data_IF_812265418019
#
_entry.id   IF_812265418019
#
_cell.length_a   1.000
_cell.length_b   1.000
_cell.length_c   1.000
_cell.angle_alpha   90.00
_cell.angle_beta   90.00
_cell.angle_gamma   90.00
#
_symmetry.space_group_name_H-M   'P 1'
#
loop_
_entity.id
_entity.type
_entity.pdbx_description
1 polymer ?
#
# COMPACT_ATOMS: atom_id res chain seq x y z
N UNK A 1 16.85 8.88 -24.86
CA UNK A 1 16.13 10.11 -24.62
C UNK A 1 15.04 10.29 -25.28
N UNK A 2 14.46 9.26 -25.93
CA UNK A 2 13.03 8.62 -26.87
C UNK A 2 11.93 8.10 -26.14
N UNK A 3 12.24 7.73 -25.01
CA UNK A 3 11.46 7.20 -23.92
C UNK A 3 10.88 8.04 -22.96
N UNK A 4 11.59 8.78 -22.40
CA UNK A 4 10.98 9.71 -21.18
C UNK A 4 9.49 10.60 -21.63
N UNK A 5 9.88 11.15 -23.20
CA UNK A 5 8.74 12.43 -23.11
C UNK A 5 7.47 12.03 -23.04
N UNK A 6 6.82 10.71 -23.14
CA UNK A 6 5.27 9.85 -23.39
C UNK A 6 4.64 9.64 -21.47
N UNK A 7 5.46 10.58 -20.92
CA UNK A 7 4.75 10.55 -19.58
C UNK A 7 4.03 11.97 -19.33
N UNK A 8 3.96 12.63 -20.09
CA UNK A 8 3.14 14.54 -20.15
C UNK A 8 1.72 13.93 -20.50
N UNK A 9 0.45 12.91 -20.96
CA UNK A 9 -0.14 12.85 -21.97
C UNK A 9 -1.08 11.97 -21.38
N UNK A 10 -0.57 11.01 -20.35
CA UNK A 10 -1.44 9.80 -20.00
C UNK A 10 -2.05 9.59 -18.85
N UNK A 11 -3.38 10.10 -18.51
CA UNK A 11 -4.49 9.71 -17.45
C UNK A 11 -3.89 9.79 -16.18
N UNK A 12 -3.18 11.04 -15.16
CA UNK A 12 -3.00 11.63 -14.14
C UNK A 12 -3.96 10.03 -13.36
N UNK A 13 -3.25 8.99 -12.51
CA UNK A 13 -3.50 7.87 -12.08
C UNK A 13 -4.46 6.91 -11.98
N UNK A 14 -4.18 6.52 -13.55
CA UNK A 14 -4.71 5.40 -14.11
C UNK A 14 -4.58 3.67 -13.35
N UNK A 15 -5.42 3.41 -12.64
CA UNK A 15 -5.08 2.27 -11.57
C UNK A 15 -4.85 1.00 -12.97
N UNK A 16 -4.62 0.50 -13.72
CA UNK A 16 -4.37 -0.10 -14.76
C UNK A 16 -2.92 0.04 -15.33
N UNK A 17 -2.77 1.32 -15.32
CA UNK A 17 -1.49 1.77 -15.35
C UNK A 17 -0.39 1.51 -14.02
N UNK A 18 -1.36 2.20 -13.44
CA UNK A 18 -0.32 1.52 -12.32
C UNK A 18 0.07 0.36 -11.55
N UNK A 19 -1.38 -0.47 -12.07
CA UNK A 19 -1.14 -2.26 -11.73
C UNK A 19 0.02 -2.58 -12.79
N UNK A 20 0.24 -2.44 -13.96
CA UNK A 20 1.14 -3.22 -14.61
C UNK A 20 2.34 -2.76 -14.63
N UNK A 21 2.79 -1.30 -13.83
CA UNK A 21 4.03 -1.18 -13.66
C UNK A 21 4.58 -1.84 -12.70
N UNK A 22 3.68 -1.70 -11.19
CA UNK A 22 4.14 -2.55 -10.26
C UNK A 22 3.73 -4.44 -10.30
N UNK A 23 3.24 -5.56 -11.30
CA UNK A 23 3.55 -6.10 -11.90
C UNK A 23 4.88 -6.61 -12.13
N UNK A 24 5.63 -5.61 -12.75
CA UNK A 24 6.74 -5.60 -13.31
C UNK A 24 7.73 -5.29 -12.14
N UNK A 25 7.81 -4.51 -11.12
CA UNK A 25 8.31 -4.43 -9.85
C UNK A 25 7.76 -5.32 -9.03
N UNK A 26 7.41 -6.17 -8.83
CA UNK A 26 6.87 -7.05 -8.10
C UNK A 26 6.35 -6.75 -7.15
N UNK A 27 5.38 -5.87 -6.95
CA UNK A 27 5.10 -5.25 -6.07
C UNK A 27 3.38 -5.86 -6.22
N UNK A 28 2.94 -6.09 -4.90
CA UNK A 28 1.32 -6.83 -4.50
C UNK A 28 0.37 -5.48 -4.71
N UNK A 29 0.69 -4.47 -4.56
CA UNK A 29 -0.16 -3.04 -4.37
C UNK A 29 1.12 -1.83 -4.56
N UNK A 30 0.73 -0.71 -5.06
CA UNK A 30 0.58 0.44 -5.42
C UNK A 30 0.17 1.23 -4.73
N UNK A 31 0.86 2.57 -4.37
CA UNK A 31 0.14 3.75 -3.77
C UNK A 31 0.18 4.64 -4.44
N UNK A 32 -0.77 5.41 -5.13
CA UNK A 32 -0.97 6.57 -5.93
C UNK A 32 -1.80 7.69 -5.12
N UNK A 33 -1.41 8.93 -5.56
CA UNK A 33 -2.82 10.04 -4.87
C UNK A 33 -2.13 11.40 -6.03
N UNK A 34 -2.93 12.19 -5.13
CA UNK A 34 -2.69 13.47 -5.55
C UNK A 34 -2.94 14.54 -4.32
N UNK A 35 -2.05 15.70 -4.20
CA UNK A 35 -2.49 16.72 -3.58
C UNK A 35 -4.03 17.31 -4.11
N UNK A 36 -4.85 17.72 -3.30
CA UNK A 36 -5.74 18.20 -3.42
C UNK A 36 -5.98 19.31 -2.79
N UNK A 37 -5.43 19.87 -1.82
CA UNK A 37 -5.33 21.42 -1.59
C UNK A 37 -4.19 21.90 -0.97
N UNK A 38 -3.37 23.12 -1.31
CA UNK A 38 -2.21 23.74 -1.66
C UNK A 38 -2.67 25.23 -1.22
N UNK A 39 -2.55 25.65 0.21
CA UNK A 39 -2.66 26.68 0.18
C UNK A 39 -1.68 27.57 1.53
N UNK A 40 -1.54 28.71 1.10
CA UNK A 40 -0.59 29.72 1.98
C UNK A 40 -1.61 30.99 2.26
N UNK A 41 -1.47 31.12 3.08
CA UNK A 41 -2.28 32.60 3.68
C UNK A 41 -1.00 33.36 4.28
N UNK A 42 -0.78 34.48 4.48
CA UNK A 42 0.19 35.42 5.04
C UNK A 42 -0.92 36.67 6.05
N UNK A 43 -0.85 36.82 7.16
CA UNK A 43 -1.88 37.90 7.60
C UNK A 43 -0.22 39.00 8.73
N UNK A 44 -0.24 40.06 8.48
CA UNK A 44 0.68 40.92 9.06
C UNK A 44 -0.23 41.73 10.02
N UNK A 45 0.35 41.77 11.40
CA UNK A 45 0.12 42.67 12.42
C UNK A 45 0.73 43.50 12.66
N UNK A 46 0.82 44.72 12.52
CA UNK A 46 1.77 45.70 13.28
C UNK A 46 1.64 46.41 14.39
N UNK A 47 3.03 45.89 15.05
CA UNK A 47 2.92 46.55 16.79
C UNK A 47 3.38 47.92 16.57
N UNK A 48 2.46 49.07 16.70
CA UNK A 48 2.83 50.39 17.14
C UNK A 48 3.66 50.81 18.43
N UNK A 49 4.65 51.74 18.02
CA UNK A 49 5.31 51.89 19.46
C UNK A 49 5.10 53.25 19.61
N UNK A 50 4.12 53.96 20.01
CA UNK A 50 3.43 55.55 20.72
C UNK A 50 2.87 55.25 22.11
N UNK A 51 2.48 56.61 22.79
CA UNK A 51 2.59 56.61 24.36
C UNK A 51 0.75 56.49 24.40
N UNK A 52 0.12 55.81 23.47
CA UNK A 52 -1.38 55.11 23.44
C UNK A 52 -1.30 54.26 23.34
N UNK A 53 -1.24 52.96 23.98
CA UNK A 53 -1.67 51.63 23.79
C UNK A 53 -2.64 51.31 22.91
N UNK A 54 -3.22 51.58 21.89
CA UNK A 54 -3.93 51.43 20.44
C UNK A 54 -3.37 50.55 19.90
N UNK A 55 -4.13 48.89 19.70
CA UNK A 55 -4.05 47.99 18.42
C UNK A 55 -4.18 48.21 17.04
N UNK A 56 -3.34 49.33 16.32
CA UNK A 56 -3.98 50.14 15.30
C UNK A 56 -3.23 48.89 14.14
N UNK A 57 -4.01 49.01 12.97
CA UNK A 57 -4.00 47.96 11.78
C UNK A 57 -3.01 48.71 10.60
N UNK A 58 -1.71 49.12 10.98
CA UNK A 58 -1.07 50.06 10.12
C UNK A 58 0.39 49.60 10.23
N UNK A 59 1.42 49.77 9.53
CA UNK A 59 2.42 49.80 9.39
C UNK A 59 3.51 50.62 10.30
N UNK A 60 3.96 50.57 11.56
CA UNK A 60 5.05 51.23 12.18
C UNK A 60 5.89 50.95 12.63
N UNK A 61 7.09 51.54 12.58
CA UNK A 61 8.49 51.60 12.92
C UNK A 61 8.78 51.07 13.92
N UNK A 62 8.81 49.49 13.51
CA UNK A 62 9.31 48.80 14.82
C UNK A 62 9.65 46.77 14.39
N UNK A 63 9.02 46.63 13.56
CA UNK A 63 8.97 45.37 12.85
C UNK A 63 7.83 44.84 12.79
N UNK A 64 7.36 44.19 11.24
CA UNK A 64 6.02 43.98 11.06
C UNK A 64 6.27 42.22 11.45
N UNK A 65 5.04 41.96 12.38
CA UNK A 65 4.84 40.35 12.78
C UNK A 65 3.97 39.76 11.51
N UNK A 66 5.08 38.98 10.26
CA UNK A 66 4.05 38.08 9.04
C UNK A 66 3.46 37.22 9.95
N UNK A 67 2.14 36.52 10.19
CA UNK A 67 1.92 35.18 10.41
C UNK A 67 1.44 34.76 9.11
N UNK A 68 2.18 33.24 9.09
CA UNK A 68 2.10 32.51 7.46
C UNK A 68 1.73 31.11 8.07
N UNK A 69 0.12 30.97 7.51
CA UNK A 69 -0.45 29.84 7.21
C UNK A 69 -0.52 28.91 6.61
N UNK A 70 -0.30 27.84 6.26
CA UNK A 70 -0.13 26.63 5.84
C UNK A 70 -1.41 25.92 5.66
N UNK A 71 -1.79 25.71 4.49
CA UNK A 71 -2.82 24.33 4.48
C UNK A 71 -2.24 23.38 3.54
N UNK A 72 -2.57 21.89 3.43
CA UNK A 72 -1.79 20.87 2.35
C UNK A 72 -2.92 19.62 2.57
N UNK A 73 -3.89 19.41 1.96
CA UNK A 73 -4.80 18.20 1.75
C UNK A 73 -3.87 16.91 0.69
N UNK A 74 -4.29 15.96 0.74
CA UNK A 74 -3.71 14.58 0.01
C UNK A 74 -4.81 13.95 -0.24
N UNK A 75 -4.76 13.23 -1.28
CA UNK A 75 -5.67 12.26 -1.45
C UNK A 75 -5.12 10.86 -2.17
N UNK A 76 -4.85 9.71 -1.45
CA UNK A 76 -4.00 8.32 -1.47
C UNK A 76 -5.03 6.83 -1.98
N UNK A 77 -4.68 6.92 -3.11
CA UNK A 77 -5.17 5.51 -2.92
C UNK A 77 -4.07 4.06 -3.17
N UNK A 78 -4.39 3.27 -2.62
CA UNK A 78 -4.00 2.02 -2.22
C UNK A 78 -4.53 1.16 -3.64
N UNK A 79 -3.70 0.10 -4.98
CA UNK A 79 -4.18 -0.15 -5.76
C UNK A 79 -3.60 -1.53 -6.24
N UNK A 80 -4.67 -2.71 -6.44
CA UNK A 80 -3.98 -3.82 -6.33
C UNK A 80 -2.97 -4.19 -7.72
N UNK A 81 -2.22 -4.85 -7.84
CA UNK A 81 -1.62 -4.84 -8.92
C UNK A 81 -1.78 -6.29 -9.99
N UNK A 82 -2.76 -6.98 -9.23
CA UNK A 82 -2.59 -7.77 -9.88
C UNK A 82 -4.35 -7.78 -10.33
N UNK A 83 -5.22 -7.40 -10.13
CA UNK A 83 -6.67 -6.90 -10.65
C UNK A 83 -6.92 -5.21 -10.83
N UNK A 84 -5.79 -4.64 -10.42
CA UNK A 84 -6.09 -3.21 -10.79
C UNK A 84 -6.95 -2.06 -10.14
N UNK A 85 -7.58 -3.11 -8.94
CA UNK A 85 -9.02 -2.31 -8.16
C UNK A 85 -8.28 -1.29 -7.14
N UNK A 86 -8.97 -0.55 -6.57
CA UNK A 86 -8.62 0.24 -5.24
C UNK A 86 -9.02 -0.50 -4.40
N UNK A 87 -8.04 -0.53 -3.44
CA UNK A 87 -8.14 -1.62 -1.93
C UNK A 87 -8.62 -0.88 -1.04
N UNK A 88 -7.93 0.80 -1.35
CA UNK A 88 -8.53 1.76 0.08
C UNK A 88 -8.28 2.52 -0.85
N UNK A 89 -9.12 4.51 -0.07
CA UNK A 89 -8.69 5.76 -0.49
C UNK A 89 -8.41 6.03 0.93
N UNK A 90 -7.66 6.74 1.01
CA UNK A 90 -7.04 7.65 2.51
C UNK A 90 -6.88 9.11 2.01
N UNK A 91 -7.95 9.98 2.63
CA UNK A 91 -7.27 11.04 2.54
C UNK A 91 -6.53 12.39 3.95
N UNK A 92 -5.82 12.99 3.50
CA UNK A 92 -5.19 13.30 5.11
C UNK A 92 -4.91 14.99 5.04
N UNK A 93 -5.17 15.92 5.98
CA UNK A 93 -4.47 17.21 5.54
C UNK A 93 -3.65 17.55 6.42
N UNK A 94 -2.99 18.60 6.65
CA UNK A 94 -1.88 18.81 7.52
C UNK A 94 -2.20 20.61 7.43
N UNK A 95 -2.56 21.19 8.82
CA UNK A 95 -1.98 22.56 8.88
C UNK A 95 -0.65 23.00 9.61
N UNK A 96 -0.24 23.99 9.48
CA UNK A 96 0.89 24.60 10.17
C UNK A 96 0.84 26.05 10.01
N UNK A 97 0.84 27.50 11.44
CA UNK A 97 1.08 28.67 11.27
C UNK A 97 2.55 28.99 11.80
N UNK A 98 3.35 29.90 11.89
CA UNK A 98 4.51 30.31 12.22
C UNK A 98 4.30 31.81 11.99
N UNK A 99 4.56 32.66 12.90
CA UNK A 99 4.90 33.73 13.18
C UNK A 99 6.49 34.32 13.15
N UNK A 100 6.95 35.28 12.09
CA UNK A 100 8.21 35.91 11.84
C UNK A 100 7.57 37.54 12.32
N UNK A 101 8.79 38.08 12.46
CA UNK A 101 9.68 38.78 12.52
C UNK A 101 10.28 39.51 10.97
N UNK A 102 9.17 40.36 9.77
CA UNK A 102 9.78 40.22 9.11
C UNK A 102 11.28 39.67 8.46
N UNK A 103 11.32 39.34 7.55
CA UNK A 103 11.53 39.67 5.99
C UNK A 103 10.40 38.65 4.98
N UNK A 104 10.14 39.22 4.39
CA UNK A 104 9.04 38.97 2.88
C UNK A 104 10.01 38.38 2.11
N UNK A 105 10.48 37.43 2.10
CA UNK A 105 11.17 36.01 1.54
C UNK A 105 9.69 35.51 0.38
N UNK A 106 9.30 36.03 -0.12
CA UNK A 106 8.28 35.28 -1.22
C UNK A 106 9.14 34.08 -1.58
N UNK A 107 8.13 33.31 -2.17
CA UNK A 107 8.65 32.42 -2.96
C UNK A 107 8.84 31.99 -4.55
N UNK A 108 9.77 33.14 -4.81
CA UNK A 108 9.85 33.50 -5.90
C UNK A 108 11.67 32.71 -6.23
N UNK A 109 11.43 31.84 -7.06
CA UNK A 109 12.65 31.43 -7.74
C UNK A 109 13.27 30.32 -6.47
N UNK A 110 13.45 29.53 -7.18
CA UNK A 110 13.86 27.73 -7.02
C UNK A 110 13.60 27.15 -5.41
N UNK A 111 12.25 27.00 -5.14
CA UNK A 111 12.54 26.24 -3.74
C UNK A 111 12.95 24.90 -3.56
N UNK A 112 14.06 25.08 -2.80
CA UNK A 112 14.82 23.57 -2.77
C UNK A 112 13.76 22.83 -1.37
N UNK A 113 12.63 21.85 -2.10
CA UNK A 113 11.83 21.39 -1.32
C UNK A 113 12.37 20.28 -0.86
N UNK A 114 13.37 19.98 -0.26
CA UNK A 114 14.51 18.90 0.21
C UNK A 114 15.24 19.48 1.34
N UNK A 115 15.67 21.03 1.39
CA UNK A 115 16.23 21.82 2.34
C UNK A 115 15.37 21.38 3.90
N UNK A 116 16.52 21.44 4.49
CA UNK A 116 16.18 21.93 6.12
C UNK A 116 15.35 23.30 6.11
N UNK A 117 15.73 23.96 5.48
CA UNK A 117 14.94 25.67 5.67
C UNK A 117 13.52 24.66 5.15
N UNK A 118 13.25 24.23 3.91
CA UNK A 118 11.92 24.44 3.51
C UNK A 118 11.17 23.37 4.39
N UNK A 119 11.82 22.39 4.51
CA UNK A 119 11.12 21.67 6.13
C UNK A 119 10.32 22.26 7.26
N UNK A 120 11.25 22.93 7.62
CA UNK A 120 11.17 23.98 8.92
C UNK A 120 9.98 24.95 8.14
N UNK A 121 9.43 25.28 7.56
CA UNK A 121 8.63 26.26 7.29
C UNK A 121 7.10 25.89 7.62
N UNK A 122 6.43 26.78 7.33
CA UNK A 122 4.80 26.45 7.65
C UNK A 122 4.55 25.35 6.83
N UNK A 123 4.56 25.83 5.24
CA UNK A 123 4.43 24.87 3.97
C UNK A 123 4.81 23.37 4.70
N UNK A 124 6.46 23.56 4.86
CA UNK A 124 6.86 22.07 4.75
C UNK A 124 6.39 21.21 6.19
N UNK A 125 5.72 21.88 6.99
CA UNK A 125 5.63 21.30 8.12
C UNK A 125 4.08 20.89 7.52
N UNK A 126 3.32 21.69 7.17
CA UNK A 126 1.64 21.17 7.04
C UNK A 126 1.91 19.87 6.09
N UNK A 127 3.08 19.72 4.96
CA UNK A 127 3.13 18.68 3.66
C UNK A 127 3.37 17.64 5.24
N UNK A 128 4.42 17.92 5.65
CA UNK A 128 4.80 16.81 6.05
C UNK A 128 3.68 15.81 7.31
N UNK A 129 2.47 16.60 8.56
CA UNK A 129 1.48 16.60 8.43
C UNK A 129 0.76 15.81 7.69
N UNK A 130 0.39 16.36 7.06
CA UNK A 130 -0.63 15.58 5.81
C UNK A 130 -0.16 14.29 5.52
N UNK A 131 1.38 14.16 5.21
CA UNK A 131 2.03 12.77 4.67
C UNK A 131 1.81 11.76 5.82
N UNK A 132 2.10 12.23 6.88
CA UNK A 132 1.81 11.52 8.57
C UNK A 132 0.47 11.24 8.40
N UNK A 133 -0.69 12.14 8.66
CA UNK A 133 -2.10 11.69 8.00
C UNK A 133 -2.60 10.25 7.04
N UNK A 134 -2.08 10.64 6.05
CA UNK A 134 -2.29 9.63 5.30
C UNK A 134 -1.44 8.00 5.02
N UNK A 135 -0.08 8.46 6.10
CA UNK A 135 0.52 7.33 6.34
C UNK A 135 -0.14 6.24 7.45
N UNK A 136 -0.62 7.22 8.20
CA UNK A 136 -1.31 6.20 8.97
C UNK A 136 -2.92 5.77 9.24
N UNK A 137 -3.55 6.30 8.60
CA UNK A 137 -4.68 6.22 7.60
C UNK A 137 -4.08 4.69 6.83
N UNK A 138 -3.28 4.55 5.71
CA UNK A 138 -2.96 3.50 4.60
C UNK A 138 -2.50 2.24 6.03
N UNK A 139 -1.62 3.29 6.96
CA UNK A 139 -1.20 1.84 7.92
C UNK A 139 -2.21 0.98 8.78
N UNK A 140 -3.23 1.31 8.95
CA UNK A 140 -3.92 1.05 9.61
C UNK A 140 -5.27 -0.22 8.59
N UNK A 141 -5.06 0.43 7.37
CA UNK A 141 -5.87 -0.57 6.43
C UNK A 141 -4.93 -1.78 6.00
N UNK A 142 -3.43 -1.48 6.05
CA UNK A 142 -2.53 -2.49 5.77
C UNK A 142 -2.67 -3.47 6.90
N UNK A 143 -2.23 -3.33 8.32
CA UNK A 143 -3.13 -4.15 9.30
C UNK A 143 -4.43 -5.03 9.11
N UNK A 144 -5.35 -4.65 8.52
CA UNK A 144 -6.64 -5.45 7.62
C UNK A 144 -6.32 -6.07 6.66
N UNK A 145 -5.60 -5.45 5.91
CA UNK A 145 -5.09 -6.39 4.55
C UNK A 145 -4.36 -7.61 4.67
N UNK A 146 -3.78 -7.94 5.87
CA UNK A 146 -2.88 -9.17 6.87
C UNK A 146 -3.79 -10.26 6.68
N UNK A 147 -5.47 -9.62 6.71
CA UNK A 147 -6.44 -11.03 6.90
C UNK A 147 -6.36 -11.43 5.43
N UNK A 148 -6.32 -10.80 4.08
CA UNK A 148 -7.06 -11.24 2.77
C UNK A 148 -5.88 -12.30 1.90
N UNK A 149 -4.95 -13.22 2.96
CA UNK A 149 -4.60 -14.38 1.99
C UNK A 149 -5.03 -15.02 0.87
N UNK A 150 -4.60 -14.99 -0.50
CA UNK A 150 -5.10 -15.65 -1.41
C UNK A 150 -5.49 -17.18 -1.10
N UNK A 151 -6.66 -17.37 -1.63
CA UNK A 151 -6.58 -19.22 -1.34
C UNK A 151 -6.28 -19.67 -2.55
N UNK A 152 -5.32 -20.48 -2.57
CA UNK A 152 -4.54 -21.51 -3.89
C UNK A 152 -4.68 -22.82 -3.79
N UNK A 153 -4.96 -23.53 -4.84
CA UNK A 153 -4.30 -24.89 -5.20
C UNK A 153 -3.92 -25.17 -5.94
N UNK A 154 -3.02 -26.22 -5.75
CA UNK A 154 -1.70 -27.35 -6.55
C UNK A 154 -1.76 -28.87 -6.14
N UNK A 155 -1.11 -29.27 -6.38
CA UNK A 155 -0.29 -30.93 -6.60
C UNK A 155 0.69 -30.69 -6.18
N UNK A 156 1.04 -32.23 -5.27
CA UNK A 156 2.38 -32.62 -5.19
C UNK A 156 2.71 -32.39 -5.99
N UNK A 157 4.36 -32.26 -6.58
CA UNK A 157 5.15 -32.19 -8.11
C UNK A 157 5.75 -33.53 -7.36
N UNK A 158 7.20 -33.70 -5.97
CA UNK A 158 7.71 -34.56 -5.45
C UNK A 158 7.38 -34.77 -4.18
N UNK A 159 7.81 -36.14 -3.79
CA UNK A 159 7.83 -36.71 -2.34
C UNK A 159 9.27 -37.25 -1.51
N UNK A 160 10.21 -36.29 -1.08
CA UNK A 160 11.27 -37.46 0.03
C UNK A 160 10.75 -37.01 0.83
N UNK A 161 11.03 -38.13 1.83
CA UNK A 161 10.50 -38.29 3.38
C UNK A 161 9.67 -37.50 3.67
N UNK A 162 9.61 -36.34 4.15
CA UNK A 162 8.98 -35.53 5.09
C UNK A 162 8.64 -34.29 4.12
N UNK A 163 9.61 -33.90 3.27
CA UNK A 163 9.74 -32.95 2.51
C UNK A 163 8.94 -33.08 0.82
N UNK A 164 8.27 -32.16 0.61
CA UNK A 164 7.33 -32.25 -0.91
C UNK A 164 7.95 -30.87 -1.18
N UNK A 165 7.64 -31.45 -2.53
CA UNK A 165 7.74 -30.12 -3.44
C UNK A 165 6.07 -30.00 -4.11
N UNK A 166 5.58 -28.86 -4.46
CA UNK A 166 4.51 -28.15 -4.67
C UNK A 166 4.79 -27.35 -5.74
N UNK A 167 3.74 -27.64 -6.82
CA UNK A 167 3.65 -26.81 -8.00
C UNK A 167 2.74 -25.70 -8.02
N UNK A 168 3.16 -25.01 -6.77
CA UNK A 168 2.75 -23.59 -6.59
C UNK A 168 3.48 -23.18 -5.54
N UNK A 169 3.71 -21.24 -6.25
CA UNK A 169 4.71 -20.81 -6.13
C UNK A 169 4.25 -19.15 -5.24
N UNK A 170 5.14 -18.53 -5.40
CA UNK A 170 4.78 -17.07 -5.25
C UNK A 170 4.13 -16.46 -6.20
N UNK A 171 4.34 -16.86 -7.35
CA UNK A 171 2.95 -16.50 -8.47
C UNK A 171 2.09 -16.60 -8.30
N UNK A 172 1.68 -17.75 -7.83
CA UNK A 172 0.45 -18.05 -7.80
C UNK A 172 -0.11 -18.26 -6.20
N UNK A 173 0.26 -17.16 -5.21
CA UNK A 173 -0.06 -16.72 -4.15
C UNK A 173 0.66 -17.41 -2.80
N UNK A 174 1.35 -18.25 -2.97
CA UNK A 174 2.20 -19.18 -1.74
C UNK A 174 3.41 -18.23 -1.32
N UNK A 175 3.16 -18.77 0.34
CA UNK A 175 4.00 -17.99 0.82
C UNK A 175 4.45 -18.79 2.38
N UNK A 176 6.11 -18.72 2.30
CA UNK A 176 6.60 -19.23 3.40
C UNK A 176 6.04 -19.15 5.14
N UNK A 177 5.56 -20.01 5.26
CA UNK A 177 4.95 -20.22 6.64
C UNK A 177 3.20 -20.61 6.52
N UNK A 178 2.86 -20.53 5.21
CA UNK A 178 1.74 -20.80 4.91
C UNK A 178 1.57 -22.39 5.42
N UNK A 179 0.14 -22.68 5.90
CA UNK A 179 -0.66 -24.07 6.08
C UNK A 179 -0.82 -25.10 5.19
N UNK A 180 -0.74 -26.14 4.35
CA UNK A 180 -1.51 -26.64 3.66
C UNK A 180 -2.14 -27.92 3.69
N UNK A 181 -3.45 -27.94 3.29
CA UNK A 181 -4.17 -29.37 3.22
C UNK A 181 -3.79 -30.31 2.31
N UNK A 182 -3.54 -31.67 2.34
CA UNK A 182 -3.03 -32.49 1.11
C UNK A 182 -4.15 -33.34 1.34
N UNK A 183 -5.24 -33.31 0.14
CA UNK A 183 -6.47 -34.29 -0.43
C UNK A 183 -6.30 -35.20 -1.21
N UNK A 184 -6.43 -36.44 -1.28
CA UNK A 184 -6.50 -37.62 -2.20
C UNK A 184 -8.16 -37.65 -2.62
N UNK A 185 -8.19 -37.43 -4.50
CA UNK A 185 -9.31 -37.95 -4.92
C UNK A 185 -9.69 -38.96 -4.64
N UNK A 186 -10.70 -39.07 -3.44
CA UNK A 186 -11.49 -40.22 -3.35
C UNK A 186 -12.29 -41.40 -4.42
N UNK A 187 -13.18 -42.35 -3.95
CA UNK A 187 -14.16 -42.70 -4.81
C UNK A 187 -15.00 -41.63 -5.21
N UNK A 188 -15.47 -41.67 -6.21
CA UNK A 188 -16.77 -41.00 -6.90
C UNK A 188 -17.80 -41.48 -6.76
N UNK A 189 -19.05 -41.77 -6.22
CA UNK A 189 -20.00 -42.28 -6.43
C UNK A 189 -21.22 -41.94 -7.23
N UNK A 190 -21.56 -42.89 -8.11
CA UNK A 190 -22.27 -43.00 -9.27
C UNK A 190 -24.07 -43.22 -9.28
N UNK A 191 -24.87 -42.44 -9.70
CA UNK A 191 -26.17 -43.12 -9.86
C UNK A 191 -26.26 -44.51 -10.37
N UNK A 192 -26.85 -45.36 -9.58
CA UNK A 192 -27.05 -46.46 -10.38
C UNK A 192 -27.93 -46.81 -11.80
N UNK A 193 -28.61 -45.98 -11.99
CA UNK A 193 -29.54 -45.91 -13.23
C UNK A 193 -28.98 -44.80 -14.22
N UNK A 194 -28.77 -43.84 -13.89
CA UNK A 194 -27.96 -42.80 -14.68
C UNK A 194 -26.68 -42.61 -15.17
N UNK A 195 -25.60 -43.33 -14.31
CA UNK A 195 -24.22 -43.61 -14.12
C UNK A 195 -23.87 -41.99 -14.16
N UNK A 196 -24.54 -40.75 -13.93
CA UNK A 196 -24.37 -39.76 -13.31
C UNK A 196 -23.73 -39.78 -12.17
N UNK A 197 -22.53 -38.37 -12.08
CA UNK A 197 -21.61 -38.88 -10.67
C UNK A 197 -22.84 -37.68 -9.82
N UNK A 198 -23.00 -38.50 -8.93
CA UNK A 198 -24.00 -38.38 -7.66
C UNK A 198 -23.13 -37.38 -6.38
N UNK A 199 -21.52 -37.67 -6.17
CA UNK A 199 -20.15 -37.66 -4.93
C UNK A 199 -19.10 -37.38 -4.98
N UNK A 200 -18.36 -36.89 -5.28
CA UNK A 200 -16.45 -37.10 -5.08
C UNK A 200 -16.23 -37.32 -3.49
N UNK A 201 -15.67 -37.87 -2.66
CA UNK A 201 -15.37 -37.98 -2.01
C UNK A 201 -13.78 -37.57 -1.68
N UNK A 202 -13.34 -36.26 -0.74
CA UNK A 202 -11.78 -36.37 -1.29
C UNK A 202 -11.30 -36.67 0.19
N UNK A 203 -10.72 -37.36 0.50
CA UNK A 203 -9.96 -37.99 1.98
C UNK A 203 -8.55 -36.94 2.26
N UNK A 204 -8.94 -36.38 3.14
CA UNK A 204 -7.84 -35.17 3.94
C UNK A 204 -6.77 -36.23 4.70
N UNK A 205 -5.59 -36.52 3.61
CA UNK A 205 -4.40 -37.12 4.06
C UNK A 205 -3.53 -36.31 4.84
N UNK A 206 -3.00 -35.18 5.00
CA UNK A 206 -2.53 -34.07 5.40
C UNK A 206 -2.48 -32.93 5.63
N UNK A 207 -1.38 -32.63 6.68
CA UNK A 207 -1.09 -31.21 6.69
C UNK A 207 0.24 -30.79 6.39
N UNK A 208 0.66 -29.94 5.30
CA UNK A 208 2.29 -29.67 5.50
C UNK A 208 2.41 -28.20 5.65
N UNK A 209 3.67 -27.70 6.24
CA UNK A 209 3.70 -26.36 6.31
C UNK A 209 4.80 -26.04 4.95
N UNK A 210 4.30 -24.49 4.38
CA UNK A 210 5.75 -24.17 3.25
C UNK A 210 6.72 -23.34 3.92
N UNK A 211 7.53 -24.56 3.85
CA UNK A 211 9.37 -23.41 4.26
C UNK A 211 9.85 -22.87 3.75
N UNK A 212 9.68 -22.63 1.92
CA UNK A 212 10.76 -22.37 1.30
C UNK A 212 9.46 -22.12 0.13
N UNK A 213 9.58 -20.96 -1.02
CA UNK A 213 8.71 -20.37 -1.76
C UNK A 213 9.59 -20.02 -3.11
N UNK A 214 9.42 -20.33 -4.41
CA UNK A 214 10.37 -19.94 -5.65
C UNK A 214 9.08 -19.15 -6.45
N UNK A 215 9.38 -18.97 -7.54
CA UNK A 215 8.24 -18.45 -8.44
C UNK A 215 6.97 -18.87 -8.73
N UNK A 216 7.43 -20.37 -9.35
CA UNK A 216 6.64 -21.36 -9.71
C UNK A 216 6.27 -22.59 -8.65
N UNK A 217 7.14 -23.01 -8.05
CA UNK A 217 7.41 -24.22 -6.96
C UNK A 217 7.20 -23.57 -5.49
N UNK A 218 7.00 -24.50 -5.00
CA UNK A 218 7.31 -24.48 -2.61
C UNK A 218 7.44 -25.58 -2.28
N UNK A 219 8.44 -25.48 -1.50
CA UNK A 219 8.67 -26.97 -0.57
C UNK A 219 7.96 -26.14 0.77
N UNK A 220 7.36 -27.60 0.83
CA UNK A 220 6.82 -27.79 2.30
C UNK A 220 7.38 -28.84 3.37
N UNK A 221 7.00 -28.80 4.76
CA UNK A 221 7.66 -30.08 5.63
C UNK A 221 5.90 -30.43 6.10
N UNK A 222 5.69 -31.96 5.96
CA UNK A 222 4.71 -32.80 6.43
C UNK A 222 4.54 -32.52 8.29
N UNK A 223 3.49 -31.98 8.81
CA UNK A 223 3.56 -32.11 10.28
C UNK A 223 3.09 -32.80 10.95
N UNK A 224 2.73 -34.39 10.25
CA UNK A 224 3.09 -35.50 10.95
C UNK A 224 3.11 -36.00 9.60
N UNK A 225 3.77 -37.50 9.78
CA UNK A 225 4.13 -39.01 8.94
C UNK A 225 2.99 -38.99 8.03
N UNK A 226 2.29 -38.96 6.86
CA UNK A 226 1.32 -39.43 6.24
C UNK A 226 1.70 -40.03 4.87
N UNK A 227 1.20 -40.74 3.91
CA UNK A 227 1.20 -41.45 3.13
C UNK A 227 0.98 -40.67 1.97
N UNK A 228 1.60 -39.48 1.70
CA UNK A 228 1.51 -38.57 0.48
C UNK A 228 2.36 -38.84 -0.73
N UNK A 229 1.19 -38.62 -1.83
CA UNK A 229 1.67 -39.41 -3.09
C UNK A 229 1.98 -38.11 -4.18
N UNK A 230 2.77 -38.09 -5.31
CA UNK A 230 2.68 -37.20 -6.24
C UNK A 230 1.19 -37.32 -6.93
N UNK A 231 1.04 -36.04 -7.48
CA UNK A 231 -0.57 -35.67 -7.93
C UNK A 231 -1.62 -35.20 -6.47
N UNK A 232 -1.11 -35.53 -5.35
CA UNK A 232 -2.30 -34.91 -4.12
C UNK A 232 -2.30 -34.12 -4.37
N UNK A 233 -3.87 -33.30 -4.17
CA UNK A 233 -4.01 -32.13 -4.17
C UNK A 233 -4.06 -31.36 -3.24
N UNK A 234 -3.11 -29.78 -3.52
CA UNK A 234 -3.03 -29.13 -2.46
C UNK A 234 -3.87 -28.29 -2.38
N UNK A 235 -4.08 -27.65 -1.11
CA UNK A 235 -5.21 -26.10 -0.71
C UNK A 235 -4.66 -25.70 0.44
N UNK A 236 -4.42 -24.41 0.22
CA UNK A 236 -4.08 -23.34 1.59
C UNK A 236 -4.99 -23.33 2.05
N UNK A 237 -5.10 -23.27 3.78
CA UNK A 237 -5.75 -23.54 4.64
C UNK A 237 -5.71 -22.02 5.40
N UNK A 238 -6.62 -21.45 5.87
CA UNK A 238 -6.80 -19.92 6.26
C UNK A 238 -6.18 -20.22 7.85
#
# INVERSE_FOLDING_TARGET
VLKEQNFSNSSRADAKTAANIGRVLGVDAIVIGSVTEFAVEESAVGVGAGPLNRFTRGVVSGGKRVNTRASVAMTVRMVNTSTGEILTSVSGSGDSAKGSVEASGGYATGIDMTSASFQGSALGEAINRAAQSVAAGLSEFAAKLSAVRVDYTGLVADVSGNTLILNVGRLKGARVGDTVEINRSGRTVLDPATKKVLRTFVDKIATARITEVDDASATAILSAAAPVQVGDQVRRVP
#
